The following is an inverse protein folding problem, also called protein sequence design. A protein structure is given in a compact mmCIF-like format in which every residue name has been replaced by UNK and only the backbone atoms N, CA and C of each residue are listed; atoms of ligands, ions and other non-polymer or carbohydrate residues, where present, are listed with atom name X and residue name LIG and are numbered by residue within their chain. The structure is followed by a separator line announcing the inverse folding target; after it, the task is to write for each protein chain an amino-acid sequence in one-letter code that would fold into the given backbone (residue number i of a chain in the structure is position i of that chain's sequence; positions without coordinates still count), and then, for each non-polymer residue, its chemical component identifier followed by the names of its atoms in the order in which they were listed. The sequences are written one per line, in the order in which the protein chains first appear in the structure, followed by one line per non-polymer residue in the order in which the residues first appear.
data_IF_599410770223
#
_entry.id   IF_599410770223
#
_cell.length_a   1.000
_cell.length_b   1.000
_cell.length_c   1.000
_cell.angle_alpha   90.00
_cell.angle_beta   90.00
_cell.angle_gamma   90.00
#
_symmetry.space_group_name_H-M   'P 1'
#
loop_
_entity.id
_entity.type
_entity.pdbx_description
1 polymer ?
#
# COMPACT_ATOMS: atom_id res chain seq x y z
N UNK A 1 -47.42 -7.62 -21.30
CA UNK A 1 -46.73 -6.45 -22.03
C UNK A 1 -45.01 -7.06 -22.10
N UNK A 2 -44.79 -7.46 -23.53
CA UNK A 2 -43.46 -7.64 -24.35
C UNK A 2 -42.12 -7.03 -23.89
N UNK A 3 -41.11 -7.49 -23.09
CA UNK A 3 -39.98 -7.02 -22.67
C UNK A 3 -39.44 -6.93 -24.06
N UNK A 4 -39.06 -5.83 -24.87
CA UNK A 4 -38.24 -5.84 -26.06
C UNK A 4 -36.97 -5.27 -25.50
N UNK A 5 -35.98 -6.69 -26.06
CA UNK A 5 -34.29 -7.02 -25.81
C UNK A 5 -33.57 -5.51 -26.13
N UNK A 6 -34.18 -4.65 -27.00
CA UNK A 6 -34.08 -3.44 -27.54
C UNK A 6 -33.85 -2.40 -26.35
N UNK A 7 -34.02 -2.64 -25.16
CA UNK A 7 -33.98 -1.88 -23.78
C UNK A 7 -32.78 -2.06 -23.14
N UNK A 8 -33.01 -3.43 -23.12
CA UNK A 8 -31.57 -4.02 -21.74
C UNK A 8 -30.26 -3.88 -21.71
N UNK A 9 -29.55 -3.53 -23.00
CA UNK A 9 -28.43 -3.23 -22.62
C UNK A 9 -27.49 -2.18 -24.22
N UNK A 10 -27.83 -1.11 -24.12
CA UNK A 10 -27.13 -0.01 -25.38
C UNK A 10 -26.34 0.75 -24.52
N UNK A 11 -24.97 -0.28 -24.11
CA UNK A 11 -23.73 0.38 -23.69
C UNK A 11 -23.13 1.64 -25.12
N UNK A 12 -23.51 2.98 -24.45
CA UNK A 12 -23.62 3.75 -25.19
C UNK A 12 -21.63 3.70 -25.45
N UNK A 13 -21.14 3.42 -26.75
CA UNK A 13 -20.09 3.11 -27.08
C UNK A 13 -19.24 4.44 -26.34
N UNK A 14 -18.26 3.73 -26.10
CA UNK A 14 -17.48 4.83 -24.65
C UNK A 14 -16.06 4.67 -25.30
N UNK A 15 -15.68 6.36 -25.85
CA UNK A 15 -14.20 6.47 -26.80
C UNK A 15 -13.60 6.10 -26.24
N UNK A 16 -12.60 4.89 -27.43
CA UNK A 16 -10.92 4.60 -27.00
C UNK A 16 -10.41 5.37 -26.16
N UNK A 17 -10.76 6.43 -26.33
CA UNK A 17 -9.64 7.86 -25.50
C UNK A 17 -10.20 7.74 -24.22
N UNK A 18 -11.55 8.13 -23.61
CA UNK A 18 -12.12 7.41 -22.42
C UNK A 18 -11.73 6.23 -21.92
N UNK A 19 -11.72 5.23 -22.57
CA UNK A 19 -11.00 3.68 -21.96
C UNK A 19 -9.69 3.83 -21.52
N UNK A 20 -9.16 4.76 -22.56
CA UNK A 20 -7.57 4.49 -21.87
C UNK A 20 -7.35 5.02 -20.79
N UNK A 21 -8.52 6.81 -20.80
CA UNK A 21 -7.82 7.77 -19.71
C UNK A 21 -8.58 7.18 -18.54
N UNK A 22 -9.24 6.26 -18.33
CA UNK A 22 -10.27 5.47 -17.23
C UNK A 22 -8.88 4.33 -16.80
N UNK A 23 -8.50 3.56 -17.68
CA UNK A 23 -7.25 2.90 -17.17
C UNK A 23 -6.40 3.35 -16.55
N UNK A 24 -5.57 4.60 -17.45
CA UNK A 24 -4.26 5.20 -16.41
C UNK A 24 -4.63 5.98 -15.53
N UNK A 25 -5.64 6.13 -14.92
CA UNK A 25 -6.19 7.31 -14.08
C UNK A 25 -6.21 5.92 -12.74
N UNK A 26 -6.88 4.44 -12.60
CA UNK A 26 -6.86 3.67 -12.14
C UNK A 26 -5.70 3.26 -11.71
N UNK A 27 -4.65 2.69 -12.84
CA UNK A 27 -3.33 2.64 -12.62
C UNK A 27 -2.39 3.32 -11.58
N UNK A 28 -2.85 4.54 -11.69
CA UNK A 28 -1.65 6.01 -11.03
C UNK A 28 -2.24 5.72 -9.46
N UNK A 29 -4.37 5.52 -9.72
CA UNK A 29 -4.59 5.16 -8.33
C UNK A 29 -3.94 4.30 -7.43
N UNK A 30 -3.83 2.71 -8.11
CA UNK A 30 -3.54 1.53 -7.67
C UNK A 30 -2.20 2.06 -6.74
N UNK A 31 -1.06 2.59 -7.68
CA UNK A 31 0.30 2.71 -7.36
C UNK A 31 0.24 3.93 -6.01
N UNK A 32 -0.71 5.21 -6.32
CA UNK A 32 -0.09 6.03 -5.17
C UNK A 32 -0.96 4.96 -3.86
N UNK A 33 -2.03 4.19 -3.62
CA UNK A 33 -2.58 3.49 -2.65
C UNK A 33 -1.58 2.17 -2.22
N UNK A 34 -0.93 1.92 -3.23
CA UNK A 34 0.30 0.94 -2.79
C UNK A 34 1.40 1.82 -2.27
N UNK A 35 1.92 2.65 -2.54
CA UNK A 35 3.18 3.66 -2.05
C UNK A 35 2.46 4.23 -0.45
N UNK A 36 1.66 4.43 -0.39
CA UNK A 36 0.53 5.61 0.84
C UNK A 36 0.95 4.30 2.02
N UNK A 37 0.94 2.65 1.52
CA UNK A 37 0.05 1.57 2.26
C UNK A 37 2.04 1.42 2.69
N UNK A 38 2.96 1.36 1.89
CA UNK A 38 4.52 0.90 1.77
C UNK A 38 4.64 2.09 3.08
N UNK A 39 4.28 3.24 3.11
CA UNK A 39 5.03 4.55 4.30
C UNK A 39 4.51 4.23 5.34
N UNK A 40 3.06 3.99 5.49
CA UNK A 40 2.21 4.06 6.69
C UNK A 40 2.83 2.57 7.27
N UNK A 41 3.40 1.39 6.74
CA UNK A 41 3.69 0.17 7.13
C UNK A 41 5.31 0.72 7.54
N UNK A 42 6.24 1.43 6.87
CA UNK A 42 7.52 1.99 7.27
C UNK A 42 7.81 2.81 8.63
N UNK A 43 6.18 4.01 9.03
CA UNK A 43 6.16 4.63 9.94
C UNK A 43 5.53 4.15 10.97
N UNK A 44 5.01 2.83 11.06
CA UNK A 44 4.68 1.83 12.08
C UNK A 44 6.29 0.82 12.85
N UNK A 45 6.23 0.42 12.06
CA UNK A 45 7.57 -0.49 12.14
C UNK A 45 8.57 0.49 12.86
N UNK A 46 9.06 1.62 12.26
CA UNK A 46 10.12 2.75 12.43
C UNK A 46 9.59 3.44 14.35
N UNK A 47 8.41 3.68 14.28
CA UNK A 47 8.11 3.82 15.39
C UNK A 47 8.10 2.74 16.60
N UNK A 48 7.57 1.39 15.88
CA UNK A 48 7.87 0.03 17.01
C UNK A 48 9.40 -0.36 17.31
N UNK A 49 10.15 0.03 15.99
CA UNK A 49 11.84 0.27 16.82
C UNK A 49 12.15 0.91 18.08
N UNK A 50 11.75 2.50 17.72
CA UNK A 50 11.87 3.38 18.59
C UNK A 50 11.40 2.69 20.16
N UNK A 51 10.77 2.20 19.93
CA UNK A 51 9.99 2.23 21.22
C UNK A 51 10.45 0.86 22.08
N UNK A 52 11.45 -0.29 21.08
CA UNK A 52 12.05 -1.25 21.35
C UNK A 52 12.93 -0.81 22.00
N UNK A 53 14.36 0.39 21.61
CA UNK A 53 15.31 0.52 22.02
C UNK A 53 14.82 1.22 22.86
N UNK A 54 14.12 1.99 23.69
CA UNK A 54 13.78 2.67 24.49
C UNK A 54 13.62 2.02 25.81
N UNK A 55 12.83 0.65 25.65
CA UNK A 55 12.82 -0.36 26.32
C UNK A 55 14.03 -1.13 26.75
N UNK A 56 14.45 -1.32 25.36
CA UNK A 56 15.95 -2.29 25.57
C UNK A 56 17.05 -1.88 26.92
N UNK A 57 17.86 -2.23 28.09
CA UNK A 57 18.26 -1.79 28.62
C UNK A 57 19.94 -2.40 27.94
N UNK A 58 21.00 -0.93 27.77
CA UNK A 58 22.17 -1.37 27.24
C UNK A 58 22.72 -3.15 27.51
N UNK A 59 22.90 -3.34 26.08
CA UNK A 59 23.71 -4.97 26.66
C UNK A 59 24.69 -5.16 27.50
N UNK A 60 24.93 -5.97 28.29
CA UNK A 60 25.94 -5.78 29.05
C UNK A 60 27.32 -5.95 28.95
N UNK A 61 28.31 -4.95 28.65
CA UNK A 61 29.89 -5.12 28.56
C UNK A 61 30.56 -6.51 28.73
N UNK A 62 31.23 -6.87 27.42
CA UNK A 62 31.68 -8.57 27.49
C UNK A 62 32.64 -8.27 28.58
N UNK A 63 32.36 -9.26 29.39
CA UNK A 63 33.71 -9.43 30.51
C UNK A 63 35.15 -9.97 30.02
N UNK A 64 35.55 -9.15 30.29
CA UNK A 64 37.02 -9.52 30.08
C UNK A 64 37.55 -10.48 31.12
N UNK A 65 38.14 -11.68 30.23
CA UNK A 65 38.71 -12.00 31.02
C UNK A 65 40.20 -12.17 31.53
N UNK A 66 40.45 -12.34 32.61
CA UNK A 66 41.52 -12.15 33.49
C UNK A 66 42.45 -13.25 33.06
N UNK A 67 43.37 -12.81 32.15
CA UNK A 67 44.92 -13.42 32.27
C UNK A 67 45.22 -13.71 33.52
N UNK A 68 45.69 -15.09 33.32
CA UNK A 68 46.55 -15.84 34.33
C UNK A 68 47.89 -15.84 34.13
#
# INVERSE_FOLDING_TARGET
MTATKQNFFKPTKVSAETKAADTNAAARGIVAQEANAREKKTERLRALRLAKEAATPPAPLPKKRAKK
#
